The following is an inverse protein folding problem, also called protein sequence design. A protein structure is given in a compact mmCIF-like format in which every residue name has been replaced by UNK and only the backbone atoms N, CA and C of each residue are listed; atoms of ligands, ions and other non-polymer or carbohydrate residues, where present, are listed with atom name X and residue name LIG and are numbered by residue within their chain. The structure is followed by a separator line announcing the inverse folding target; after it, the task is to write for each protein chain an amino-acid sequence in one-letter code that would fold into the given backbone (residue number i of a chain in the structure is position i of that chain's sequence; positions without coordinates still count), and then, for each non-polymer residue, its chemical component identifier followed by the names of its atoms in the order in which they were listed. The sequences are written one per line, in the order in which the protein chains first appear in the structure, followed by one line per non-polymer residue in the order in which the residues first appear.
data_IF_857407572336
#
_entry.id   IF_857407572336
#
_cell.length_a   1.000
_cell.length_b   1.000
_cell.length_c   1.000
_cell.angle_alpha   90.00
_cell.angle_beta   90.00
_cell.angle_gamma   90.00
#
_symmetry.space_group_name_H-M   'P 1'
#
loop_
_entity.id
_entity.type
_entity.pdbx_description
1 polymer ?
#
# COMPACT_ATOMS: atom_id res chain seq x y z
N UNK A 1 -5.60 24.37 -16.73
CA UNK A 1 -4.81 22.95 -16.79
C UNK A 1 -5.67 22.05 -18.21
N UNK A 2 -6.41 22.97 -19.07
CA UNK A 2 -7.00 22.01 -19.67
C UNK A 2 -6.08 20.84 -20.38
N UNK A 3 -4.93 20.93 -20.99
CA UNK A 3 -3.89 19.94 -21.31
C UNK A 3 -3.48 19.33 -21.05
N UNK A 4 -3.26 18.83 -19.61
CA UNK A 4 -2.86 17.88 -18.73
C UNK A 4 -3.67 16.83 -18.61
N UNK A 5 -3.11 15.75 -19.20
CA UNK A 5 -3.91 14.36 -19.31
C UNK A 5 -2.83 13.57 -18.19
N UNK A 6 -3.17 12.73 -17.28
CA UNK A 6 -2.76 11.91 -16.38
C UNK A 6 -2.48 10.79 -17.44
N UNK A 7 -1.26 10.04 -17.64
CA UNK A 7 -1.16 8.23 -18.15
C UNK A 7 -1.19 7.60 -16.66
N UNK A 8 -2.33 7.13 -16.68
CA UNK A 8 -2.57 5.71 -15.42
C UNK A 8 -2.06 4.28 -15.95
N UNK A 9 -1.64 4.28 -16.90
CA UNK A 9 -1.24 3.11 -17.50
C UNK A 9 0.42 3.10 -16.80
N UNK A 10 1.42 4.40 -17.35
CA UNK A 10 2.20 4.87 -16.58
C UNK A 10 2.36 4.91 -15.69
N UNK A 11 1.45 5.30 -14.85
CA UNK A 11 1.71 5.39 -13.55
C UNK A 11 1.47 3.76 -12.27
N UNK A 12 0.58 2.98 -12.96
CA UNK A 12 0.49 1.61 -12.89
C UNK A 12 1.49 0.75 -12.93
N UNK A 13 2.14 1.11 -14.83
CA UNK A 13 3.53 0.52 -14.62
C UNK A 13 5.02 0.62 -13.66
N UNK A 14 4.76 2.09 -12.88
CA UNK A 14 5.80 2.53 -12.13
C UNK A 14 5.75 2.44 -10.96
N UNK A 15 4.73 2.03 -10.37
CA UNK A 15 4.39 1.45 -9.10
C UNK A 15 4.42 -0.43 -9.29
N UNK A 16 4.44 -1.09 -10.25
CA UNK A 16 4.48 -2.31 -10.45
C UNK A 16 6.05 -2.74 -10.34
N UNK A 17 6.88 -1.50 -11.11
CA UNK A 17 8.41 -1.66 -10.61
C UNK A 17 9.09 -1.87 -9.62
N UNK A 18 8.22 -1.12 -8.69
CA UNK A 18 8.92 -1.07 -6.57
C UNK A 18 8.90 -2.66 -6.42
N UNK A 19 8.11 -3.23 -6.90
CA UNK A 19 8.69 -5.05 -6.86
C UNK A 19 7.81 -5.16 -5.34
N UNK A 20 6.96 -4.48 -5.66
CA UNK A 20 5.96 -4.67 -4.36
C UNK A 20 6.36 -3.72 -2.78
N UNK A 21 7.93 -3.34 -3.33
CA UNK A 21 9.01 -2.71 -2.05
C UNK A 21 7.73 -1.51 -1.00
N UNK A 22 7.18 -0.74 -1.61
CA UNK A 22 5.80 0.35 -1.43
C UNK A 22 4.69 -0.77 0.01
N UNK A 23 4.68 -1.91 0.13
CA UNK A 23 3.83 -2.31 0.91
C UNK A 23 4.77 -2.56 2.34
N UNK A 24 6.28 -2.23 2.26
CA UNK A 24 6.66 -2.90 3.63
C UNK A 24 6.24 -1.84 4.63
N UNK A 25 5.52 -0.23 5.38
CA UNK A 25 4.68 0.07 6.04
C UNK A 25 3.70 -0.27 6.18
N UNK A 26 2.65 -0.71 5.55
CA UNK A 26 1.53 -1.31 6.06
C UNK A 26 1.68 -2.76 6.50
N UNK A 27 2.92 -3.51 5.90
CA UNK A 27 2.91 -4.65 6.73
C UNK A 27 3.24 -4.24 7.80
N UNK A 28 4.24 -4.03 8.41
CA UNK A 28 4.96 -3.83 9.64
C UNK A 28 3.47 -3.09 10.73
N UNK A 29 3.08 -1.72 9.85
CA UNK A 29 1.83 -1.13 10.93
C UNK A 29 1.05 -2.36 11.23
N UNK A 30 0.30 -3.65 10.38
CA UNK A 30 -0.34 -4.54 10.13
C UNK A 30 0.32 -5.77 11.26
N UNK A 31 1.39 -6.01 11.10
CA UNK A 31 2.06 -6.50 12.28
C UNK A 31 1.68 -6.38 13.60
N UNK A 32 2.31 -4.73 14.02
CA UNK A 32 2.36 -4.38 14.67
C UNK A 32 0.93 -4.37 15.51
N UNK A 33 -0.21 -4.17 15.30
CA UNK A 33 -1.42 -4.38 15.65
C UNK A 33 -2.27 -5.85 15.98
N UNK A 34 -1.40 -7.15 15.06
CA UNK A 34 -1.43 -8.07 15.33
C UNK A 34 -0.68 -9.19 16.47
N UNK A 35 0.61 -8.26 17.14
CA UNK A 35 1.02 -8.16 18.40
C UNK A 35 2.47 -9.16 17.69
N UNK A 36 3.07 -8.70 16.89
CA UNK A 36 4.26 -8.82 16.54
C UNK A 36 5.43 -8.32 17.36
N UNK A 37 6.71 -9.10 17.43
CA UNK A 37 7.08 -8.50 18.89
C UNK A 37 8.65 -7.66 18.01
N UNK A 38 9.01 -7.93 17.47
CA UNK A 38 10.06 -7.17 15.92
C UNK A 38 8.82 -6.79 14.46
N UNK A 39 8.08 -6.73 14.22
CA UNK A 39 7.82 -6.11 13.30
C UNK A 39 8.81 -5.14 12.76
N UNK A 40 9.02 -4.56 12.81
CA UNK A 40 10.00 -3.47 12.10
C UNK A 40 11.09 -3.78 11.45
N UNK A 41 11.53 -4.41 12.52
CA UNK A 41 13.37 -5.53 11.98
C UNK A 41 13.14 -6.61 11.27
N UNK A 42 11.60 -7.59 11.40
CA UNK A 42 10.88 -8.46 10.64
C UNK A 42 11.17 -8.12 9.21
N UNK A 43 10.43 -6.94 8.97
CA UNK A 43 9.93 -6.32 7.71
C UNK A 43 10.84 -5.49 6.82
N UNK A 44 12.22 -5.02 7.34
CA UNK A 44 13.25 -4.73 7.17
C UNK A 44 13.92 -5.61 6.40
N UNK A 45 14.42 -7.02 6.82
CA UNK A 45 15.02 -8.17 7.06
C UNK A 45 14.27 -8.46 4.95
N UNK A 46 13.26 -8.48 5.71
CA UNK A 46 12.11 -9.44 4.23
C UNK A 46 12.67 -8.37 2.85
N UNK A 47 11.97 -6.95 3.14
CA UNK A 47 12.57 -5.87 1.74
C UNK A 47 13.86 -6.00 1.76
N UNK A 48 14.68 -6.33 2.40
CA UNK A 48 16.50 -6.47 1.88
C UNK A 48 16.48 -7.89 1.32
N UNK A 49 15.55 -9.12 1.96
CA UNK A 49 15.55 -10.30 0.94
C UNK A 49 14.86 -10.06 -0.42
N UNK A 50 14.05 -9.33 -0.54
CA UNK A 50 13.03 -8.88 -1.65
C UNK A 50 14.09 -8.22 -2.85
N UNK A 51 15.06 -7.00 -2.51
CA UNK A 51 15.88 -6.65 -3.49
C UNK A 51 16.82 -7.61 -3.98
N UNK A 52 17.21 -8.54 -3.26
CA UNK A 52 18.60 -9.12 -3.74
C UNK A 52 17.82 -10.21 -4.77
N UNK A 53 16.60 -11.06 -4.02
CA UNK A 53 16.34 -12.17 -4.32
C UNK A 53 15.30 -11.75 -6.30
N UNK A 54 14.95 -10.35 -6.04
CA UNK A 54 14.09 -9.98 -7.20
C UNK A 54 12.68 -10.33 -7.09
N UNK A 55 12.36 -11.29 -5.60
CA UNK A 55 10.93 -11.57 -5.57
C UNK A 55 10.12 -10.51 -4.43
N UNK A 56 8.70 -10.52 -4.93
CA UNK A 56 7.83 -9.76 -4.23
C UNK A 56 7.77 -9.74 -2.98
N UNK A 57 7.90 -8.81 -1.76
CA UNK A 57 7.95 -8.73 -0.35
C UNK A 57 6.49 -9.94 0.03
N UNK A 58 5.31 -9.62 -0.58
CA UNK A 58 4.53 -9.98 0.04
C UNK A 58 4.81 -11.89 -0.49
N UNK A 59 4.89 -11.91 -1.30
CA UNK A 59 5.44 -13.20 -1.51
C UNK A 59 6.09 -14.17 -0.60
N UNK A 60 7.08 -13.24 -0.10
CA UNK A 60 8.52 -13.33 0.72
C UNK A 60 7.66 -13.79 1.98
N UNK A 61 6.96 -12.94 2.52
CA UNK A 61 6.13 -13.08 3.60
C UNK A 61 5.16 -14.22 3.80
N UNK A 62 3.95 -14.03 2.65
CA UNK A 62 3.32 -15.23 2.56
C UNK A 62 3.75 -16.87 2.44
N UNK A 63 5.03 -16.84 2.48
CA UNK A 63 5.69 -18.23 2.30
C UNK A 63 6.80 -18.37 3.41
N UNK A 64 6.86 -17.67 4.51
CA UNK A 64 7.30 -17.77 5.61
C UNK A 64 6.71 -18.53 6.84
N UNK A 65 7.14 -19.39 7.07
CA UNK A 65 6.51 -20.54 8.17
C UNK A 65 6.47 -19.84 9.63
N UNK A 66 7.21 -18.97 9.70
CA UNK A 66 7.45 -17.96 11.11
C UNK A 66 6.75 -17.41 11.18
N UNK A 67 5.99 -17.06 10.52
CA UNK A 67 5.19 -15.57 10.29
C UNK A 67 3.45 -16.15 9.63
N UNK A 68 3.30 -17.18 9.23
CA UNK A 68 2.11 -17.82 9.16
C UNK A 68 1.21 -17.48 10.06
N UNK A 69 1.14 -17.97 11.26
CA UNK A 69 0.01 -17.08 12.30
C UNK A 69 -0.60 -15.82 11.47
N UNK A 70 0.35 -15.11 11.79
CA UNK A 70 -0.28 -13.67 11.38
C UNK A 70 -1.10 -13.48 10.20
N UNK A 71 -0.48 -13.73 9.08
CA UNK A 71 -1.06 -14.15 7.68
C UNK A 71 -2.66 -14.43 7.92
N UNK A 72 -3.44 -15.79 8.63
CA UNK A 72 -4.16 -16.17 8.99
C UNK A 72 -5.09 -15.27 9.90
N UNK A 73 -4.48 -14.61 10.83
CA UNK A 73 -5.26 -13.41 11.17
C UNK A 73 -5.75 -12.18 10.46
N UNK A 74 -5.12 -11.70 9.78
CA UNK A 74 -5.22 -10.95 8.33
C UNK A 74 -6.62 -10.77 8.00
N UNK A 75 -7.60 -9.88 7.68
CA UNK A 75 -8.62 -9.58 6.91
C UNK A 75 -8.64 -9.66 5.71
N UNK A 76 -9.47 -10.23 4.72
CA UNK A 76 -9.24 -9.98 3.25
C UNK A 76 -8.81 -8.72 2.94
N UNK A 77 -8.59 -7.65 3.66
CA UNK A 77 -8.72 -6.37 2.50
C UNK A 77 -7.31 -6.09 3.43
N UNK A 78 -6.85 -6.56 4.59
CA UNK A 78 -5.20 -6.27 4.48
C UNK A 78 -4.58 -7.01 3.66
N UNK A 79 -4.89 -8.63 3.29
CA UNK A 79 -4.28 -9.41 1.95
C UNK A 79 -3.92 -8.86 0.78
N UNK A 80 -5.72 -7.66 0.52
CA UNK A 80 -5.38 -7.63 -0.77
C UNK A 80 -4.64 -6.09 -0.61
N UNK A 81 -4.39 -5.13 0.08
CA UNK A 81 -3.42 -4.28 0.27
C UNK A 81 -1.85 -4.56 0.04
N UNK A 82 -1.65 -5.83 0.49
CA UNK A 82 -0.48 -6.07 0.43
C UNK A 82 -0.28 -6.95 -1.38
N UNK A 83 -0.90 -7.05 -1.33
CA UNK A 83 -1.14 -8.08 -2.59
C UNK A 83 -1.36 -6.92 -4.28
N UNK A 84 -1.88 -6.32 -4.09
CA UNK A 84 -2.10 -4.53 -4.54
C UNK A 84 -1.94 -3.80 -3.90
N UNK A 85 -0.95 -2.76 -3.83
CA UNK A 85 -0.08 -1.85 -3.02
C UNK A 85 -0.99 -0.35 -3.67
N UNK A 86 -1.76 -0.34 -4.79
CA UNK A 86 -2.97 0.70 -5.82
C UNK A 86 -4.06 0.74 -4.34
N UNK A 87 -4.14 -0.38 -3.67
CA UNK A 87 -5.35 -0.22 -2.76
C UNK A 87 -5.44 0.66 -1.34
N UNK A 88 -3.58 0.89 -1.41
CA UNK A 88 -3.02 1.67 0.07
C UNK A 88 -3.47 3.22 -0.35
N UNK A 89 -4.43 3.68 -0.57
CA UNK A 89 -4.15 5.34 -0.74
C UNK A 89 -4.49 5.84 0.30
N UNK A 90 -5.10 5.49 1.82
CA UNK A 90 -5.34 6.00 3.07
C UNK A 90 -6.30 6.96 2.47
N UNK A 91 -6.08 8.49 3.14
CA UNK A 91 -7.13 9.85 3.00
C UNK A 91 -7.00 10.43 1.73
N UNK A 92 -6.02 9.81 0.72
CA UNK A 92 -6.06 10.99 -0.50
C UNK A 92 -7.50 11.30 -1.23
N UNK A 93 -8.42 9.80 -1.53
CA UNK A 93 -9.04 10.00 -1.82
C UNK A 93 -10.20 10.95 -1.48
N UNK A 94 -10.31 10.90 -0.12
CA UNK A 94 -11.09 11.49 0.63
C UNK A 94 -10.84 13.27 0.87
N UNK A 95 -9.27 13.44 0.94
CA UNK A 95 -9.04 14.70 0.83
C UNK A 95 -9.48 15.70 -0.28
N UNK A 96 -9.18 14.78 -1.49
CA UNK A 96 -9.17 15.18 -2.90
C UNK A 96 -10.97 15.64 -2.87
N UNK A 97 -11.99 14.80 -2.62
CA UNK A 97 -13.18 15.16 -2.65
C UNK A 97 -13.33 16.28 -1.62
N UNK A 98 -12.98 16.32 -0.49
CA UNK A 98 -13.07 17.38 0.65
C UNK A 98 -12.75 18.73 0.12
N UNK A 99 -11.55 18.67 -0.75
CA UNK A 99 -10.91 20.34 -1.18
C UNK A 99 -11.75 20.48 -2.56
N UNK A 100 -12.50 19.58 -3.39
CA UNK A 100 -13.30 19.86 -4.20
C UNK A 100 -14.30 20.67 -4.22
N UNK A 101 -14.86 20.17 -2.96
CA UNK A 101 -16.36 20.44 -2.51
C UNK A 101 -16.31 21.84 -1.77
N UNK A 102 -14.70 22.20 -0.91
CA UNK A 102 -14.85 23.47 -0.83
C UNK A 102 -14.54 24.54 -1.73
N UNK A 103 -13.85 24.20 -2.80
CA UNK A 103 -13.98 25.20 -3.72
C UNK A 103 -15.06 25.42 -4.20
N UNK A 104 -15.78 24.24 -4.63
CA UNK A 104 -17.22 24.50 -5.16
C UNK A 104 -18.05 25.26 -4.60
N UNK A 105 -18.00 25.28 -3.35
CA UNK A 105 -19.11 26.17 -2.24
C UNK A 105 -19.10 27.63 -2.76
N UNK A 106 -17.25 27.69 -2.37
CA UNK A 106 -16.32 29.24 -2.05
C UNK A 106 -16.74 29.59 -3.31
N UNK A 107 -16.74 29.23 -4.52
CA UNK A 107 -16.66 29.87 -6.09
C UNK A 107 -18.49 29.83 -6.53
N UNK A 108 -19.39 29.27 -5.52
CA UNK A 108 -21.06 29.04 -5.87
C UNK A 108 -21.22 28.27 -7.18
N UNK A 109 -19.89 27.50 -7.62
CA UNK A 109 -20.42 26.26 -8.50
C UNK A 109 -21.34 25.73 -8.32
N UNK A 110 -22.64 25.45 -8.82
CA UNK A 110 -23.81 24.71 -8.93
C UNK A 110 -23.51 23.37 -8.04
N UNK A 111 -23.99 22.65 -7.70
CA UNK A 111 -23.93 20.97 -7.54
C UNK A 111 -24.17 20.14 -8.07
#
# INVERSE_FOLDING_TARGET
LPKVKPDTHRMRSNLDMTHGQTISDPLVTMLLVLGHPSAHTYVKKLAQKSRRTGRRLFELFAHDPTVAKYGQMMTKRQIAILSDPSLYVGEAPRTAVRVANYWRRRLKLAA
#
